data_IF_488167585769
#
_entry.id   IF_488167585769
#
_cell.length_a   1.000
_cell.length_b   1.000
_cell.length_c   1.000
_cell.angle_alpha   90.00
_cell.angle_beta   90.00
_cell.angle_gamma   90.00
#
_symmetry.space_group_name_H-M   'P 1'
#
loop_
_entity.id
_entity.type
_entity.pdbx_description
1 polymer ?
#
# COMPACT_ATOMS: atom_id res chain seq x y z
N UNK A 1 12.33 25.75 -16.53
CA UNK A 1 12.05 26.72 -15.20
C UNK A 1 12.49 25.60 -14.00
N UNK A 2 13.35 25.15 -13.70
CA UNK A 2 12.88 24.43 -11.99
C UNK A 2 11.77 24.35 -11.24
N UNK A 3 10.82 23.97 -11.13
CA UNK A 3 9.76 24.21 -10.08
C UNK A 3 10.28 23.47 -9.06
N UNK A 4 10.03 24.63 -8.02
CA UNK A 4 10.24 24.27 -6.68
C UNK A 4 9.61 23.20 -5.90
N UNK A 5 9.35 22.19 -5.03
CA UNK A 5 8.82 21.56 -4.45
C UNK A 5 8.04 22.72 -3.29
N UNK A 6 6.84 22.30 -3.29
CA UNK A 6 6.25 23.64 -2.02
C UNK A 6 6.14 22.74 -1.35
N UNK A 7 6.35 22.82 0.14
CA UNK A 7 6.58 22.12 1.11
C UNK A 7 5.22 23.17 2.60
N UNK A 8 4.16 22.11 2.70
CA UNK A 8 3.70 22.73 4.20
C UNK A 8 3.96 22.17 5.44
N UNK A 9 4.55 22.74 6.11
CA UNK A 9 4.86 21.93 7.55
C UNK A 9 4.08 22.21 8.80
N UNK A 10 3.28 21.10 8.83
CA UNK A 10 2.19 20.83 10.60
C UNK A 10 3.27 19.95 11.24
N UNK A 11 3.66 20.93 12.51
CA UNK A 11 4.54 20.62 13.41
C UNK A 11 4.31 21.44 14.82
N UNK A 12 4.05 21.25 16.06
CA UNK A 12 3.73 22.65 17.19
C UNK A 12 4.97 22.58 17.58
N UNK A 13 5.81 21.89 17.59
CA UNK A 13 7.22 22.40 18.52
C UNK A 13 8.17 23.63 17.23
N UNK A 14 7.78 24.79 17.96
CA UNK A 14 8.82 25.44 17.01
C UNK A 14 9.94 25.56 17.44
N UNK A 15 11.49 24.85 17.99
CA UNK A 15 12.55 24.49 17.77
C UNK A 15 12.45 23.46 16.53
N UNK A 16 11.59 22.57 16.22
CA UNK A 16 12.10 21.40 15.12
C UNK A 16 11.18 22.39 14.39
N UNK A 17 10.07 23.68 14.11
CA UNK A 17 9.95 24.43 13.13
C UNK A 17 10.54 24.81 12.65
N UNK A 18 11.62 25.42 13.74
CA UNK A 18 12.92 26.69 13.14
C UNK A 18 13.92 25.24 12.44
N UNK A 19 14.06 24.54 12.96
CA UNK A 19 14.94 23.38 12.28
C UNK A 19 14.33 22.84 10.46
N UNK A 20 13.12 22.84 10.36
CA UNK A 20 13.16 22.53 9.19
C UNK A 20 13.05 23.68 8.54
N UNK A 21 12.38 25.39 8.93
CA UNK A 21 12.60 26.29 8.15
C UNK A 21 14.14 26.45 7.71
N UNK A 22 15.22 26.14 8.47
CA UNK A 22 16.23 26.82 8.26
C UNK A 22 16.58 25.60 7.17
N UNK A 23 17.08 24.28 7.51
CA UNK A 23 17.14 23.45 6.62
C UNK A 23 16.50 22.93 5.19
N UNK A 24 15.11 23.99 4.64
CA UNK A 24 14.41 23.80 3.92
C UNK A 24 15.38 25.37 2.88
N UNK A 25 15.50 26.31 3.82
CA UNK A 25 16.60 27.44 2.98
C UNK A 25 17.78 26.93 2.31
N UNK A 26 18.17 26.05 2.71
CA UNK A 26 19.42 25.53 2.22
C UNK A 26 19.22 24.60 1.27
N UNK A 27 18.06 23.72 0.63
CA UNK A 27 17.83 23.27 -0.23
C UNK A 27 17.31 24.21 -1.65
N UNK A 28 18.30 23.92 -2.74
CA UNK A 28 17.56 24.89 -3.74
C UNK A 28 16.61 24.59 -4.01
N UNK A 29 15.74 23.12 -4.50
CA UNK A 29 14.95 22.63 -5.08
C UNK A 29 13.37 22.89 -4.25
N UNK A 30 13.65 23.00 -3.11
CA UNK A 30 12.25 22.91 -1.73
C UNK A 30 11.98 24.26 -1.80
N UNK A 31 10.85 24.76 -1.49
CA UNK A 31 10.38 26.18 -0.68
C UNK A 31 9.14 25.47 0.12
N UNK A 32 9.61 26.04 1.06
CA UNK A 32 8.60 26.47 2.91
C UNK A 32 7.45 27.17 2.04
N UNK A 33 6.26 26.97 1.67
CA UNK A 33 4.82 27.87 1.24
C UNK A 33 4.36 27.94 2.45
N UNK A 34 4.07 27.34 3.45
CA UNK A 34 3.57 27.83 4.89
C UNK A 34 3.99 27.08 5.92
N UNK A 35 3.73 27.29 7.06
CA UNK A 35 3.64 26.19 8.41
C UNK A 35 3.07 26.51 9.36
N UNK A 36 2.92 25.64 10.36
CA UNK A 36 1.50 25.61 11.60
C UNK A 36 1.89 24.78 12.31
N UNK A 37 1.31 24.57 13.38
CA UNK A 37 1.63 24.07 14.57
C UNK A 37 0.32 23.67 14.81
N UNK A 38 -0.93 23.84 14.40
CA UNK A 38 -2.41 23.71 14.35
C UNK A 38 -3.02 23.22 13.15
N UNK A 39 -3.91 22.05 13.51
CA UNK A 39 -4.48 21.21 12.69
C UNK A 39 -5.73 21.93 11.73
N UNK A 40 -6.51 22.62 12.27
CA UNK A 40 -7.55 23.80 11.48
C UNK A 40 -6.64 24.46 10.56
N UNK A 41 -5.78 25.16 11.35
CA UNK A 41 -5.28 25.87 10.53
C UNK A 41 -4.52 25.48 9.25
N UNK A 42 -3.87 24.41 9.43
CA UNK A 42 -2.86 23.54 8.68
C UNK A 42 -3.76 22.85 7.54
N UNK A 43 -4.92 22.76 7.36
CA UNK A 43 -5.80 22.16 6.78
C UNK A 43 -6.78 23.68 5.88
N UNK A 44 -6.29 24.63 6.85
CA UNK A 44 -7.25 25.96 5.33
C UNK A 44 -5.84 26.25 4.54
N UNK A 45 -4.55 26.40 5.52
CA UNK A 45 -3.57 26.25 4.50
C UNK A 45 -3.05 25.43 3.12
N UNK A 46 -3.55 24.08 3.67
CA UNK A 46 -3.54 23.28 2.80
C UNK A 46 -4.72 23.74 0.84
N UNK A 47 -5.83 24.09 1.58
CA UNK A 47 -6.72 24.65 0.25
C UNK A 47 -6.24 25.75 -0.26
N UNK A 48 -5.21 26.79 0.44
CA UNK A 48 -4.99 28.41 0.04
C UNK A 48 -3.91 27.55 -0.56
N UNK A 49 -2.65 26.92 -0.01
CA UNK A 49 -1.34 27.17 -0.35
C UNK A 49 -1.09 26.18 -1.44
N UNK A 50 -2.00 24.83 -1.87
CA UNK A 50 -2.06 23.90 -2.53
C UNK A 50 -0.32 23.43 -2.70
N UNK A 51 0.00 22.80 -1.53
CA UNK A 51 1.29 21.98 -1.47
C UNK A 51 1.45 21.09 -2.24
N UNK A 52 2.86 21.37 -2.59
CA UNK A 52 3.40 19.63 -3.66
C UNK A 52 3.42 18.60 -2.45
N UNK A 53 4.02 19.05 -1.30
CA UNK A 53 4.28 18.31 -0.05
C UNK A 53 4.06 18.77 1.22
N UNK A 54 3.32 17.54 2.19
CA UNK A 54 2.84 18.19 3.81
C UNK A 54 4.01 16.95 4.36
N UNK A 55 4.61 17.98 5.60
CA UNK A 55 5.60 17.29 6.25
C UNK A 55 4.64 17.49 7.51
N UNK A 56 4.14 16.19 8.56
CA UNK A 56 3.03 16.14 8.94
C UNK A 56 3.21 15.32 10.78
N UNK A 57 3.48 16.24 11.52
CA UNK A 57 3.72 15.46 12.74
C UNK A 57 2.12 14.99 13.33
N UNK A 58 2.62 13.58 13.88
CA UNK A 58 1.41 13.25 14.37
C UNK A 58 0.65 13.75 15.92
N UNK A 59 1.91 14.20 16.79
CA UNK A 59 1.58 14.35 18.40
C UNK A 59 1.75 16.48 18.03
N UNK A 60 0.16 16.92 17.61
CA UNK A 60 0.12 18.01 17.56
C UNK A 60 -0.30 18.32 19.33
N UNK A 61 -0.25 19.43 19.92
CA UNK A 61 -0.74 19.97 20.70
C UNK A 61 -2.08 20.39 20.88
N UNK A 62 -2.63 21.31 19.65
CA UNK A 62 -3.63 21.21 19.83
C UNK A 62 -4.25 20.83 18.05
N UNK A 63 -5.27 19.44 18.65
CA UNK A 63 -5.35 19.15 17.37
C UNK A 63 -4.52 16.93 17.45
N UNK A 64 -4.80 16.67 16.29
CA UNK A 64 -4.29 15.66 16.20
C UNK A 64 -3.94 14.86 14.04
N UNK A 65 -2.95 14.96 14.18
CA UNK A 65 -2.04 14.74 13.19
C UNK A 65 -2.96 13.62 12.13
N UNK A 66 -3.43 12.52 12.75
CA UNK A 66 -4.56 11.07 12.29
C UNK A 66 -5.32 11.53 11.93
N UNK A 67 -5.97 12.75 12.40
CA UNK A 67 -7.35 13.50 12.39
C UNK A 67 -7.46 14.47 11.21
N UNK A 68 -5.93 15.06 10.92
CA UNK A 68 -6.15 15.89 10.30
C UNK A 68 -5.64 15.18 8.57
N UNK A 69 -4.41 14.16 8.61
CA UNK A 69 -4.88 13.27 7.47
C UNK A 69 -6.03 12.98 7.10
N UNK A 70 -7.05 12.41 7.72
CA UNK A 70 -8.40 11.75 7.69
C UNK A 70 -9.19 12.81 6.46
N UNK A 71 -9.26 14.32 7.31
CA UNK A 71 -9.63 15.15 6.47
C UNK A 71 -9.41 15.57 5.29
N UNK A 72 -7.90 15.63 5.78
CA UNK A 72 -7.28 16.29 4.26
C UNK A 72 -7.65 14.99 2.91
N UNK A 73 -8.02 13.42 3.41
CA UNK A 73 -7.96 12.68 2.54
C UNK A 73 -9.64 12.90 1.86
N UNK A 74 -10.46 13.30 2.89
CA UNK A 74 -11.76 13.67 2.40
C UNK A 74 -11.91 15.31 1.11
N UNK A 75 -11.29 15.89 1.41
CA UNK A 75 -10.93 16.90 0.94
C UNK A 75 -11.00 16.88 -0.88
N UNK A 76 -12.02 17.81 -1.51
CA UNK A 76 -11.60 17.30 -3.17
C UNK A 76 -10.52 18.52 -3.44
N UNK A 77 -9.28 17.95 -3.38
CA UNK A 77 -8.41 18.49 -3.26
C UNK A 77 -7.09 17.51 -4.17
N UNK A 78 -6.53 18.19 -5.03
CA UNK A 78 -5.44 17.25 -5.45
C UNK A 78 -4.42 17.02 -4.45
N UNK A 79 -4.16 15.84 -4.19
CA UNK A 79 -3.65 14.79 -2.80
C UNK A 79 -2.28 15.41 -2.72
N UNK A 80 -1.59 16.00 -1.75
CA UNK A 80 -0.04 16.30 -1.80
C UNK A 80 0.77 15.24 -1.48
N UNK A 81 2.05 14.59 -1.46
CA UNK A 81 2.76 13.53 -0.94
C UNK A 81 2.55 13.85 0.39
N UNK A 82 2.57 12.98 1.32
CA UNK A 82 2.65 13.36 2.81
C UNK A 82 3.79 12.16 3.74
N UNK A 83 4.42 13.14 3.77
CA UNK A 83 5.14 12.73 5.40
C UNK A 83 5.29 12.62 6.34
N UNK A 84 4.76 11.92 7.30
CA UNK A 84 4.26 11.60 8.36
C UNK A 84 6.02 11.58 9.14
N UNK A 85 5.93 12.54 10.84
CA UNK A 85 7.23 12.19 11.01
C UNK A 85 6.33 12.15 12.61
N UNK A 86 6.71 10.91 13.57
CA UNK A 86 5.93 10.22 15.18
C UNK A 86 7.32 10.06 16.02
N UNK A 87 6.71 9.99 17.34
CA UNK A 87 7.50 9.19 18.71
C UNK A 87 7.20 8.07 18.18
N UNK A 88 6.34 7.71 18.07
CA UNK A 88 5.64 6.57 18.08
C UNK A 88 4.55 5.89 17.06
N UNK A 89 5.14 5.20 16.72
CA UNK A 89 4.55 4.32 15.59
C UNK A 89 4.34 2.48 15.65
N UNK A 90 2.81 2.28 16.51
CA UNK A 90 2.94 0.68 16.90
C UNK A 90 2.47 0.46 15.10
N UNK A 91 2.46 -1.23 15.14
CA UNK A 91 2.25 -1.62 13.75
C UNK A 91 0.87 -1.26 13.28
N UNK A 92 -0.01 -1.49 14.15
CA UNK A 92 -1.53 -1.06 13.88
C UNK A 92 -1.97 0.10 13.82
N UNK A 93 -0.89 1.11 14.26
CA UNK A 93 -1.04 2.51 13.59
C UNK A 93 -0.44 3.02 12.27
N UNK A 94 1.10 2.18 11.85
CA UNK A 94 1.59 2.10 10.38
C UNK A 94 1.10 1.66 9.88
N UNK A 95 0.20 0.14 9.89
CA UNK A 95 -0.86 0.18 9.07
C UNK A 95 -1.95 0.96 8.78
N UNK A 96 -2.49 1.83 9.49
CA UNK A 96 -3.14 2.58 9.34
C UNK A 96 -3.33 3.83 8.78
N UNK A 97 -1.95 4.43 8.40
CA UNK A 97 -1.37 4.96 7.94
C UNK A 97 -0.97 4.79 6.73
N UNK A 98 -0.59 3.52 6.25
CA UNK A 98 0.02 3.29 4.88
C UNK A 98 -1.53 3.03 4.12
N UNK A 99 -2.28 1.84 4.85
CA UNK A 99 -3.36 1.29 3.90
C UNK A 99 -4.56 2.21 3.90
N UNK A 100 -5.04 2.75 4.78
CA UNK A 100 -6.22 3.32 5.13
C UNK A 100 -5.80 4.83 4.26
N UNK A 101 -5.10 5.71 5.02
CA UNK A 101 -4.55 7.09 4.73
C UNK A 101 -3.73 7.24 3.47
N UNK A 102 -2.86 6.40 3.41
CA UNK A 102 -1.87 6.09 2.23
C UNK A 102 -1.11 7.44 1.98
N UNK A 103 -0.55 6.91 3.20
CA UNK A 103 0.85 8.13 3.75
C UNK A 103 2.10 7.85 2.94
N UNK A 104 2.67 8.75 2.45
CA UNK A 104 3.52 7.84 1.55
C UNK A 104 4.98 7.74 2.04
N UNK A 105 5.16 8.39 3.03
CA UNK A 105 6.06 8.52 3.99
C UNK A 105 6.07 8.62 5.23
N UNK A 106 6.94 7.35 6.69
CA UNK A 106 6.22 7.42 7.98
C UNK A 106 8.62 7.51 8.49
N UNK A 107 8.60 8.92 9.22
CA UNK A 107 9.27 9.02 10.15
C UNK A 107 9.18 8.61 11.80
N UNK A 108 9.94 8.08 12.58
CA UNK A 108 10.41 7.22 13.36
C UNK A 108 11.29 8.74 13.88
N UNK A 109 10.49 9.56 14.99
CA UNK A 109 11.65 10.48 15.79
C UNK A 109 12.60 9.75 16.82
N UNK A 110 12.64 8.48 17.15
CA UNK A 110 13.07 7.98 18.18
C UNK A 110 14.85 7.19 17.43
N UNK A 111 14.49 7.47 16.34
CA UNK A 111 15.91 7.15 15.75
C UNK A 111 17.24 8.28 16.23
N UNK A 112 17.95 7.68 16.96
CA UNK A 112 19.34 8.29 17.02
C UNK A 112 19.75 8.99 15.81
N UNK A 113 19.63 9.09 14.30
CA UNK A 113 19.74 10.41 13.45
C UNK A 113 18.48 10.80 12.48
N UNK A 114 17.53 11.18 13.40
CA UNK A 114 16.22 12.14 12.80
C UNK A 114 16.65 13.37 12.75
N UNK A 115 16.72 14.15 11.75
CA UNK A 115 17.25 15.29 11.60
C UNK A 115 16.01 15.99 10.44
N UNK A 116 15.98 17.71 10.26
CA UNK A 116 15.02 17.80 9.44
C UNK A 116 15.79 17.41 7.96
N UNK A 117 17.09 17.78 7.78
CA UNK A 117 18.11 17.56 6.95
C UNK A 117 17.65 15.72 5.95
N UNK A 118 17.60 15.16 6.84
CA UNK A 118 17.26 13.56 6.53
C UNK A 118 16.16 13.68 5.93
N UNK A 119 14.86 14.57 6.12
CA UNK A 119 13.17 14.12 5.94
C UNK A 119 13.61 14.66 4.98
N UNK A 120 13.81 15.79 4.40
CA UNK A 120 14.20 16.88 3.48
C UNK A 120 15.09 15.87 2.19
N UNK A 121 15.90 15.62 2.47
CA UNK A 121 17.02 14.75 1.54
C UNK A 121 16.18 13.18 0.98
N UNK A 122 15.00 12.87 1.87
CA UNK A 122 14.18 11.80 1.19
C UNK A 122 12.98 12.05 0.12
N UNK A 123 12.16 13.50 0.86
CA UNK A 123 11.26 14.08 -0.09
C UNK A 123 12.04 14.29 -1.36
N UNK A 124 13.50 14.96 -1.20
CA UNK A 124 13.91 15.29 -2.72
C UNK A 124 14.23 13.54 -3.55
N UNK A 125 14.43 13.28 -3.25
CA UNK A 125 14.78 11.74 -3.69
C UNK A 125 13.59 10.79 -4.13
N UNK A 126 12.48 11.25 -3.40
CA UNK A 126 11.20 10.10 -3.60
C UNK A 126 10.33 10.96 -4.39
N UNK A 127 10.02 12.00 -3.89
CA UNK A 127 9.28 13.12 -4.94
C UNK A 127 9.38 13.20 -6.06
N UNK A 128 10.31 13.04 -6.94
CA UNK A 128 10.45 12.72 -8.34
C UNK A 128 9.65 11.70 -9.04
N UNK A 129 9.32 10.36 -8.11
CA UNK A 129 8.72 9.30 -8.56
C UNK A 129 7.26 9.53 -8.15
N UNK A 130 6.62 10.75 -7.63
CA UNK A 130 5.56 11.18 -7.27
C UNK A 130 5.08 11.92 -8.19
N UNK A 131 5.70 12.71 -9.06
CA UNK A 131 5.41 13.34 -10.25
C UNK A 131 5.14 12.76 -11.73
N UNK A 132 6.11 11.45 -11.72
CA UNK A 132 5.80 10.29 -12.21
C UNK A 132 4.64 9.31 -12.00
N UNK A 133 3.71 9.49 -10.90
CA UNK A 133 3.10 8.61 -9.98
C UNK A 133 2.44 7.84 -11.34
N UNK A 134 2.31 6.16 -11.16
CA UNK A 134 1.44 5.48 -11.77
C UNK A 134 -0.11 6.07 -11.65
N UNK A 135 -0.34 5.90 -13.07
CA UNK A 135 -1.66 6.10 -13.73
C UNK A 135 -2.65 5.91 -12.09
N UNK A 136 -3.83 6.31 -11.65
CA UNK A 136 -4.74 6.25 -10.75
C UNK A 136 -5.08 4.57 -10.94
N UNK A 137 -4.75 3.69 -11.97
CA UNK A 137 -4.80 2.14 -12.49
C UNK A 137 -3.98 1.47 -12.10
N UNK A 138 -2.77 2.19 -11.89
CA UNK A 138 -1.60 1.28 -11.54
C UNK A 138 -1.88 1.16 -9.82
N UNK A 139 -1.74 2.23 -9.46
CA UNK A 139 -2.56 2.58 -7.81
C UNK A 139 -3.74 1.45 -7.42
N UNK A 140 -4.90 1.19 -8.07
CA UNK A 140 -5.51 0.24 -8.45
C UNK A 140 -4.52 -1.46 -8.07
N UNK A 141 -4.43 -1.29 -8.76
CA UNK A 141 -3.07 -2.79 -9.28
C UNK A 141 -2.47 -3.34 -7.78
N UNK A 142 -2.09 -2.19 -7.44
CA UNK A 142 -1.09 -2.58 -6.59
C UNK A 142 -1.93 -2.55 -5.48
N UNK A 143 -2.84 -2.11 -4.62
CA UNK A 143 -4.30 -2.27 -3.92
C UNK A 143 -4.38 -3.61 -4.16
N UNK A 144 -5.41 -3.87 -4.90
CA UNK A 144 -5.56 -5.40 -5.38
C UNK A 144 -4.56 -6.52 -5.27
N UNK A 145 -3.42 -5.79 -5.78
CA UNK A 145 -2.73 -7.03 -5.26
C UNK A 145 -2.34 -7.26 -3.85
N UNK A 146 -1.93 -6.21 -3.16
CA UNK A 146 -1.93 -6.65 -1.87
C UNK A 146 -3.11 -7.00 -1.17
N UNK A 147 -4.49 -6.56 -1.31
CA UNK A 147 -5.64 -7.25 -1.31
C UNK A 147 -5.56 -8.93 -0.75
N UNK A 148 -4.86 -9.12 -2.59
CA UNK A 148 -5.08 -10.60 -2.70
C UNK A 148 -4.46 -11.38 -1.88
N UNK A 149 -2.90 -11.19 -1.93
CA UNK A 149 -1.80 -11.46 -0.94
C UNK A 149 -2.35 -11.50 0.31
N UNK A 150 -2.56 -10.37 1.17
CA UNK A 150 -2.94 -10.51 2.41
C UNK A 150 -4.52 -11.67 2.48
N UNK A 151 -5.37 -11.84 1.98
CA UNK A 151 -5.98 -12.91 1.97
C UNK A 151 -5.86 -14.17 1.60
N UNK A 152 -4.70 -14.58 1.26
CA UNK A 152 -3.47 -15.88 0.92
C UNK A 152 -3.28 -16.03 2.28
N UNK A 153 -2.49 -15.22 2.69
CA UNK A 153 -1.48 -14.85 3.50
C UNK A 153 -2.84 -15.72 4.67
N UNK A 154 -3.50 -14.93 5.34
CA UNK A 154 -4.33 -14.77 6.11
C UNK A 154 -5.42 -16.67 6.15
N UNK A 155 -5.26 -17.47 4.71
CA UNK A 155 -5.59 -18.39 4.72
C UNK A 155 -4.10 -19.25 5.01
N UNK A 156 -2.87 -18.99 5.21
CA UNK A 156 -1.68 -19.62 5.64
C UNK A 156 -1.02 -20.07 4.09
N UNK A 157 -1.05 -19.54 3.19
CA UNK A 157 0.23 -18.99 2.30
C UNK A 157 0.86 -18.49 2.39
N UNK A 158 2.13 -19.14 1.66
CA UNK A 158 3.31 -18.25 2.40
C UNK A 158 3.85 -17.81 1.14
N UNK A 159 4.40 -16.28 1.00
CA UNK A 159 5.13 -15.88 0.21
C UNK A 159 6.28 -16.22 0.10
N UNK A 160 7.27 -17.54 0.58
CA UNK A 160 8.41 -17.62 0.05
C UNK A 160 8.24 -19.26 -0.97
N UNK A 161 7.13 -19.52 -1.16
CA UNK A 161 6.59 -20.90 -2.10
C UNK A 161 6.12 -19.90 -3.64
N UNK A 162 6.54 -20.39 -4.21
CA UNK A 162 6.19 -20.30 -5.71
C UNK A 162 4.80 -19.80 -6.41
N UNK A 163 4.24 -21.32 -5.70
CA UNK A 163 2.57 -20.97 -6.11
C UNK A 163 2.02 -20.30 -5.34
N UNK A 164 2.16 -19.25 -4.40
CA UNK A 164 1.90 -18.73 -4.15
C UNK A 164 2.29 -17.29 -4.63
N UNK A 165 3.18 -16.80 -5.13
CA UNK A 165 3.37 -15.74 -6.66
C UNK A 165 2.12 -16.25 -7.66
N UNK A 166 1.97 -17.62 -8.33
CA UNK A 166 1.50 -17.37 -9.67
C UNK A 166 0.26 -18.04 -9.31
N UNK A 167 -0.62 -18.09 -7.28
CA UNK A 167 -2.16 -17.59 -7.82
C UNK A 167 -1.96 -16.13 -7.05
N UNK A 168 -1.47 -15.16 -6.92
CA UNK A 168 -0.89 -13.91 -7.30
C UNK A 168 -1.30 -13.47 -8.26
N UNK A 169 -0.37 -13.79 -9.15
CA UNK A 169 -0.54 -13.18 -10.87
C UNK A 169 -1.45 -13.87 -11.63
N UNK A 170 -2.10 -14.97 -11.18
CA UNK A 170 -3.44 -15.76 -11.76
C UNK A 170 -4.54 -14.77 -11.58
N UNK A 171 -4.68 -13.86 -10.37
CA UNK A 171 -5.70 -13.68 -9.76
C UNK A 171 -5.76 -12.29 -10.40
N UNK A 172 -4.66 -11.26 -10.95
CA UNK A 172 -4.09 -9.89 -11.20
C UNK A 172 -4.38 -10.64 -12.63
N UNK A 173 -4.61 -11.11 -13.62
CA UNK A 173 -4.40 -11.49 -14.74
C UNK A 173 -5.96 -11.36 -14.66
N UNK A 174 -6.53 -12.54 -14.14
CA UNK A 174 -8.28 -12.47 -13.87
C UNK A 174 -8.97 -11.06 -13.87
N UNK A 175 -8.44 -10.05 -13.09
CA UNK A 175 -8.75 -8.70 -12.78
C UNK A 175 -8.63 -7.96 -14.26
N UNK A 176 -7.92 -8.02 -14.68
CA UNK A 176 -7.31 -7.83 -16.26
C UNK A 176 -8.46 -7.51 -17.42
N UNK A 177 -8.98 -9.16 -16.94
CA UNK A 177 -9.70 -9.55 -18.36
C UNK A 177 -11.07 -10.45 -17.57
N UNK A 178 -11.72 -9.47 -16.94
CA UNK A 178 -13.64 -10.08 -16.27
C UNK A 178 -14.29 -10.74 -17.26
N UNK A 179 -14.16 -10.65 -18.36
CA UNK A 179 -15.28 -11.00 -19.39
C UNK A 179 -14.70 -12.26 -20.19
N UNK A 180 -13.18 -12.45 -19.35
CA UNK A 180 -12.58 -13.88 -20.31
C UNK A 180 -13.35 -15.29 -19.55
N UNK A 181 -13.79 -16.48 -19.86
CA UNK A 181 -13.87 -17.81 -19.31
C UNK A 181 -12.67 -18.27 -19.02
N UNK A 182 -13.32 -18.37 -17.49
CA UNK A 182 -11.97 -18.91 -17.07
C UNK A 182 -11.62 -20.34 -16.98
N UNK A 183 -10.38 -20.36 -18.05
CA UNK A 183 -10.22 -21.84 -18.75
C UNK A 183 -8.43 -21.79 -17.98
N UNK A 184 -8.35 -22.00 -16.48
CA UNK A 184 -7.49 -21.97 -15.81
C UNK A 184 -6.11 -23.16 -16.82
N UNK A 185 -6.60 -23.80 -17.29
CA UNK A 185 -5.35 -24.97 -18.01
C UNK A 185 -5.07 -24.70 -19.27
N UNK A 186 -5.87 -23.55 -20.18
CA UNK A 186 -6.15 -23.29 -21.29
C UNK A 186 -5.10 -21.78 -21.45
N UNK A 187 -5.50 -21.18 -20.35
CA UNK A 187 -5.19 -19.50 -20.50
C UNK A 187 -4.35 -19.53 -19.36
N UNK A 188 -4.64 -19.46 -17.80
CA UNK A 188 -3.85 -19.20 -17.18
C UNK A 188 -2.78 -20.13 -16.95
N UNK A 189 -1.87 -21.18 -16.67
CA UNK A 189 -0.90 -21.85 -16.53
C UNK A 189 -0.01 -21.22 -17.87
N UNK A 190 -0.44 -21.66 -19.37
CA UNK A 190 0.49 -21.10 -20.26
C UNK A 190 0.78 -19.60 -20.05
N UNK A 191 0.28 -18.26 -20.18
CA UNK A 191 0.41 -17.28 -19.53
C UNK A 191 1.22 -16.98 -18.36
N UNK A 192 1.14 -17.87 -17.03
CA UNK A 192 1.79 -17.86 -16.36
C UNK A 192 3.49 -18.32 -16.22
N UNK A 193 3.13 -19.69 -16.84
CA UNK A 193 4.19 -20.31 -17.66
C UNK A 193 5.81 -19.23 -18.63
N UNK A 194 5.21 -18.20 -19.19
CA UNK A 194 5.35 -17.39 -20.35
C UNK A 194 6.21 -16.17 -19.48
N UNK A 195 5.22 -15.94 -18.22
CA UNK A 195 6.02 -14.93 -17.59
C UNK A 195 7.02 -15.61 -16.66
N UNK A 196 6.89 -16.24 -15.87
CA UNK A 196 8.07 -16.95 -15.04
C UNK A 196 9.44 -17.98 -15.82
N UNK A 197 8.69 -18.28 -16.91
CA UNK A 197 9.87 -19.12 -17.56
C UNK A 197 10.14 -20.12 -17.36
N UNK A 198 9.24 -20.52 -17.34
CA UNK A 198 8.65 -21.73 -16.75
C UNK A 198 8.00 -22.81 -17.94
N UNK A 199 7.37 -23.91 -17.23
CA UNK A 199 6.37 -24.75 -18.10
C UNK A 199 5.00 -25.00 -17.47
N UNK A 200 3.93 -24.73 -18.31
CA UNK A 200 2.23 -25.10 -17.43
C UNK A 200 2.19 -26.11 -16.70
N UNK A 201 2.54 -26.83 -16.84
CA UNK A 201 3.00 -28.16 -15.80
C UNK A 201 3.73 -28.17 -14.38
N UNK A 202 4.75 -27.45 -14.51
CA UNK A 202 5.12 -26.43 -13.35
C UNK A 202 4.52 -25.72 -12.74
N UNK A 203 4.00 -24.69 -13.32
CA UNK A 203 3.10 -23.67 -12.86
C UNK A 203 1.84 -24.39 -11.96
N UNK A 204 0.81 -25.11 -12.38
CA UNK A 204 -0.20 -26.19 -11.80
C UNK A 204 0.55 -26.99 -10.78
N UNK A 205 1.59 -27.14 -10.99
CA UNK A 205 2.12 -29.00 -9.98
C UNK A 205 2.07 -27.56 -8.59
N UNK A 206 2.97 -26.39 -9.10
CA UNK A 206 3.62 -25.36 -7.44
C UNK A 206 1.93 -25.01 -6.84
N UNK A 207 1.32 -24.31 -7.77
CA UNK A 207 -0.07 -24.07 -7.14
C UNK A 207 -0.81 -25.35 -6.34
N UNK A 208 -0.83 -26.45 -6.80
CA UNK A 208 -1.66 -27.43 -5.90
C UNK A 208 -0.74 -27.94 -5.07
N UNK A 209 0.95 -27.83 -4.98
CA UNK A 209 1.61 -28.12 -4.10
C UNK A 209 1.08 -26.81 -2.73
N UNK A 210 0.95 -25.90 -2.86
CA UNK A 210 0.88 -24.54 -2.15
C UNK A 210 -0.49 -24.71 -1.92
N UNK A 211 -1.45 -24.98 -2.06
CA UNK A 211 -2.96 -25.68 -1.96
C UNK A 211 -2.93 -26.38 -0.77
N UNK A 212 -2.38 -28.28 -1.26
CA UNK A 212 -2.30 -28.82 -0.27
C UNK A 212 -1.52 -28.60 0.68
N UNK A 213 -0.63 -27.48 0.94
CA UNK A 213 0.40 -27.44 2.12
C UNK A 213 -1.10 -26.79 2.88
N UNK A 214 -1.38 -25.53 2.39
CA UNK A 214 -2.36 -24.82 3.34
C UNK A 214 -3.44 -25.62 3.91
N UNK A 215 -3.76 -26.72 2.99
CA UNK A 215 -5.14 -27.47 3.65
C UNK A 215 -4.48 -28.50 4.94
N UNK A 216 -3.62 -28.68 4.58
CA UNK A 216 -2.71 -29.86 5.67
C UNK A 216 -2.25 -29.12 6.77
N UNK A 217 -1.73 -27.51 6.81
CA UNK A 217 -0.95 -27.10 7.99
C UNK A 217 -2.08 -25.72 8.68
N UNK A 218 -3.01 -25.63 8.22
CA UNK A 218 -3.63 -24.71 8.14
C UNK A 218 -5.40 -25.03 9.07
N UNK A 219 -5.51 -24.44 10.53
CA UNK A 219 -6.45 -25.19 11.01
C UNK A 219 -8.13 -24.80 10.39
N UNK A 220 -9.04 -26.09 10.08
CA UNK A 220 -10.68 -25.99 9.80
C UNK A 220 -11.10 -24.45 9.62
N UNK A 221 -11.07 -24.08 11.29
CA UNK A 221 -11.45 -22.49 11.85
C UNK A 221 -11.17 -21.10 10.67
N UNK A 222 -9.91 -21.54 10.61
CA UNK A 222 -9.29 -20.59 9.93
C UNK A 222 -9.45 -20.66 8.51
N UNK A 223 -9.66 -21.63 7.77
CA UNK A 223 -10.17 -22.22 6.37
C UNK A 223 -11.39 -22.07 6.01
N UNK A 224 -12.37 -21.96 6.79
CA UNK A 224 -14.03 -21.56 6.89
C UNK A 224 -14.37 -20.63 6.76
N UNK A 225 -13.45 -19.49 7.12
CA UNK A 225 -13.52 -18.06 7.54
C UNK A 225 -12.66 -17.57 6.54
N UNK A 226 -12.24 -17.83 5.66
CA UNK A 226 -11.09 -16.99 4.51
C UNK A 226 -12.18 -17.81 3.37
N UNK A 227 -11.80 -18.78 3.15
CA UNK A 227 -12.77 -20.15 2.41
C UNK A 227 -13.87 -20.51 2.64
N UNK A 228 -15.47 -19.88 2.61
CA UNK A 228 -16.51 -20.61 3.19
C UNK A 228 -17.11 -20.99 1.92
N UNK A 229 -16.87 -22.33 1.03
CA UNK A 229 -16.99 -22.81 -0.01
C UNK A 229 -17.46 -24.14 0.74
N UNK A 230 -18.12 -24.76 -0.25
CA UNK A 230 -17.94 -26.18 0.02
C UNK A 230 -16.93 -26.88 -1.31
N UNK A 231 -16.40 -28.04 -0.70
CA UNK A 231 -15.16 -28.89 -0.94
C UNK A 231 -15.80 -30.03 -1.70
N UNK A 232 -16.03 -30.40 -2.92
CA UNK A 232 -16.33 -31.10 -3.81
C UNK A 232 -15.63 -32.46 -3.94
N UNK A 233 -14.12 -32.25 -3.75
CA UNK A 233 -13.54 -33.16 -4.18
C UNK A 233 -12.77 -34.20 -2.57
N UNK A 234 -12.48 -35.83 -3.17
CA UNK A 234 -12.85 -36.66 -1.88
C UNK A 234 -11.76 -36.77 -1.22
N UNK A 235 -10.73 -35.81 -1.61
CA UNK A 235 -9.60 -35.33 -0.58
C UNK A 235 -9.64 -34.28 0.45
N UNK A 236 -10.42 -34.12 0.36
CA UNK A 236 -11.19 -32.38 1.47
C UNK A 236 -10.40 -31.36 1.09
N UNK A 237 -9.99 -31.01 0.03
CA UNK A 237 -9.23 -29.76 -0.86
C UNK A 237 -9.93 -29.72 -2.02
N UNK A 238 -9.52 -28.48 -2.52
CA UNK A 238 -9.85 -28.19 -3.63
C UNK A 238 -9.23 -28.20 -4.80
N UNK A 239 -9.68 -28.65 -5.80
CA UNK A 239 -8.69 -28.72 -6.83
C UNK A 239 -8.19 -27.26 -6.92
N UNK A 240 -7.17 -27.08 -8.16
CA UNK A 240 -6.61 -25.42 -8.54
C UNK A 240 -7.58 -24.92 -9.38
N UNK A 241 -8.21 -25.40 -10.28
CA UNK A 241 -9.69 -24.76 -10.07
C UNK A 241 -10.99 -24.43 -10.00
N UNK A 242 -10.78 -25.58 -8.93
CA UNK A 242 -12.17 -24.70 -8.04
C UNK A 242 -11.45 -23.57 -7.08
N UNK A 243 -10.01 -23.47 -6.64
CA UNK A 243 -10.17 -22.78 -5.78
C UNK A 243 -9.77 -21.21 -6.59
N UNK A 244 -9.38 -21.12 -7.49
CA UNK A 244 -9.10 -20.05 -8.67
C UNK A 244 -10.68 -19.45 -8.67
N UNK A 245 -11.43 -20.81 -9.29
CA UNK A 245 -12.82 -20.22 -9.09
C UNK A 245 -13.49 -19.45 -8.09
N UNK A 246 -13.46 -20.39 -7.08
CA UNK A 246 -14.29 -19.79 -5.90
C UNK A 246 -13.51 -18.31 -5.25
N UNK A 247 -12.31 -18.33 -5.19
CA UNK A 247 -11.65 -17.32 -4.53
C UNK A 247 -11.90 -16.07 -6.04
N UNK A 248 -11.84 -16.41 -7.18
CA UNK A 248 -12.49 -15.53 -8.12
C UNK A 248 -14.02 -14.75 -7.45
N UNK A 249 -14.87 -15.44 -7.21
CA UNK A 249 -16.04 -15.00 -6.82
C UNK A 249 -15.97 -13.98 -5.73
N UNK A 250 -15.01 -14.35 -4.48
CA UNK A 250 -14.39 -13.62 -3.55
C UNK A 250 -13.96 -12.14 -3.68
N UNK A 251 -13.36 -12.18 -4.69
CA UNK A 251 -12.02 -10.91 -4.87
C UNK A 251 -13.16 -10.14 -6.13
N UNK A 252 -13.51 -10.59 -6.90
CA UNK A 252 -14.10 -9.82 -7.87
C UNK A 252 -15.77 -10.63 -8.30
N UNK A 253 -16.38 -10.81 -7.42
CA UNK A 253 -17.98 -11.16 -7.09
C UNK A 253 -18.84 -9.88 -6.79
N UNK A 254 -19.34 -9.02 -7.88
CA UNK A 254 -20.78 -8.81 -7.27
C UNK A 254 -21.48 -9.21 -6.74
#
# INVERSE_FOLDING_TARGET
>A
MNHKIRILLVEDNLDKRAEFRHSIHSHERLELCAETGKEEEGLNLLKIKTPDVVILDLELEEGNGITFAEKMRAMPISQPFVVVTTNNCSSSISQYLRYDLKIDFIFQKTNASYTANQVLDIIEKIYKYHDTAPSPYEDEKIILRNHIQRELENMGFLSQYSGTDYLIAAFMFIADHPDDSLQVSKVIYPMLARQYHSTPSNIERAIRLAIERVWTNTSIVTLSKYYPYEINNKNGRPSNGEFISKMKLKFFGK
#
